data_IF_992118461094
#
_entry.id   IF_992118461094
#
_cell.length_a   1.000
_cell.length_b   1.000
_cell.length_c   1.000
_cell.angle_alpha   90.00
_cell.angle_beta   90.00
_cell.angle_gamma   90.00
#
_symmetry.space_group_name_H-M   'P 1'
#
loop_
_entity.id
_entity.type
_entity.pdbx_description
1 polymer ?
#
# COMPACT_ATOMS: atom_id res chain seq x y z
N UNK A 1 -20.79 -13.82 16.88
CA UNK A 1 -19.89 -12.36 16.52
C UNK A 1 -19.95 -12.13 15.37
N UNK A 2 -19.38 -10.81 14.75
CA UNK A 2 -19.29 -10.73 13.07
C UNK A 2 -18.16 -11.46 12.53
N UNK A 3 -18.08 -11.91 12.06
CA UNK A 3 -16.88 -12.14 11.39
C UNK A 3 -16.17 -11.58 11.22
N UNK A 4 -14.57 -11.43 11.77
CA UNK A 4 -13.65 -10.46 11.54
C UNK A 4 -13.50 -10.66 10.08
N UNK A 5 -13.12 -9.32 9.57
CA UNK A 5 -12.85 -9.86 7.94
C UNK A 5 -11.37 -9.34 8.05
N UNK A 6 -10.59 -8.96 8.70
CA UNK A 6 -9.17 -8.53 8.99
C UNK A 6 -8.52 -8.69 10.16
N UNK A 7 -7.12 -9.47 9.77
CA UNK A 7 -6.41 -10.29 10.71
C UNK A 7 -5.16 -8.74 11.30
N UNK A 8 -5.19 -8.60 12.39
CA UNK A 8 -4.03 -7.59 12.63
C UNK A 8 -3.01 -8.42 13.67
N UNK A 9 -2.00 -8.28 13.38
CA UNK A 9 -1.15 -9.13 13.95
C UNK A 9 0.54 -8.02 13.95
N UNK A 10 0.91 -7.62 14.90
CA UNK A 10 2.17 -7.03 14.95
C UNK A 10 3.69 -8.26 15.49
N UNK A 11 4.29 -8.57 14.67
CA UNK A 11 5.56 -9.24 15.43
C UNK A 11 7.09 -8.48 14.48
N UNK A 12 8.00 -8.45 15.34
CA UNK A 12 9.53 -7.92 15.06
C UNK A 12 9.45 -6.45 13.96
N UNK A 13 8.66 -5.57 14.65
CA UNK A 13 8.68 -4.30 14.56
C UNK A 13 8.02 -4.23 13.30
N UNK A 14 7.46 -5.42 12.92
CA UNK A 14 6.01 -5.37 11.40
C UNK A 14 4.75 -5.61 11.62
N UNK A 15 3.76 -4.51 11.30
CA UNK A 15 2.33 -5.04 11.58
C UNK A 15 2.10 -5.81 10.50
N UNK A 16 1.20 -6.61 10.55
CA UNK A 16 0.76 -7.31 9.13
C UNK A 16 -0.81 -6.99 9.39
N UNK A 17 -1.60 -6.56 8.63
CA UNK A 17 -3.02 -6.75 7.97
C UNK A 17 -2.97 -7.98 6.86
N UNK A 18 -3.84 -8.52 7.35
CA UNK A 18 -4.33 -9.55 6.64
C UNK A 18 -6.32 -9.39 6.11
N UNK A 19 -6.41 -9.58 4.94
CA UNK A 19 -7.88 -9.45 4.57
C UNK A 19 -8.19 -10.92 4.85
N UNK A 20 -9.13 -10.76 5.44
CA UNK A 20 -9.81 -12.43 6.10
C UNK A 20 -11.27 -12.97 5.49
N UNK A 21 -11.11 -13.00 4.09
CA UNK A 21 -12.13 -13.48 3.62
C UNK A 21 -11.79 -14.45 2.31
N UNK A 22 -11.34 -15.48 2.93
CA UNK A 22 -10.38 -16.47 1.84
C UNK A 22 -11.62 -17.52 0.81
N UNK A 23 -12.90 -17.80 1.47
CA UNK A 23 -13.46 -17.96 0.40
C UNK A 23 -14.19 -17.10 -0.23
N UNK A 24 -14.38 -15.89 -0.74
CA UNK A 24 -14.52 -14.99 -1.54
C UNK A 24 -13.37 -14.59 -2.22
N UNK A 25 -12.33 -14.69 -2.31
CA UNK A 25 -11.00 -14.35 -2.29
C UNK A 25 -10.32 -12.45 -2.17
N UNK A 26 -11.05 -12.60 -0.68
CA UNK A 26 -10.58 -11.26 -0.17
C UNK A 26 -11.73 -9.92 -0.75
N UNK A 27 -12.62 -10.45 -1.34
CA UNK A 27 -13.54 -9.49 -2.11
C UNK A 27 -13.98 -8.50 -0.56
N UNK A 28 -13.59 -6.92 -1.22
CA UNK A 28 -13.65 -5.73 -0.47
C UNK A 28 -15.07 -5.54 -0.08
N UNK A 29 -15.41 -5.24 1.24
CA UNK A 29 -16.57 -4.75 2.16
C UNK A 29 -16.05 -3.39 2.08
N UNK A 30 -17.68 -2.90 3.04
CA UNK A 30 -17.73 -1.76 3.74
C UNK A 30 -17.26 -2.16 5.27
N UNK A 31 -17.34 -3.25 5.45
CA UNK A 31 -16.77 -4.04 7.41
C UNK A 31 -15.05 -4.05 7.16
N UNK A 32 -14.61 -4.63 5.83
CA UNK A 32 -13.44 -4.82 5.90
C UNK A 32 -12.57 -3.67 5.59
N UNK A 33 -13.01 -2.60 4.62
CA UNK A 33 -12.96 -1.19 4.66
C UNK A 33 -12.33 -0.40 5.79
N UNK A 34 -13.49 -0.60 7.29
CA UNK A 34 -13.18 -0.11 8.66
C UNK A 34 -12.35 -0.34 9.06
N UNK A 35 -12.00 -2.01 9.22
CA UNK A 35 -11.35 -3.01 9.93
C UNK A 35 -9.78 -2.30 9.24
N UNK A 36 -9.56 -2.44 8.08
CA UNK A 36 -7.79 -2.06 7.51
C UNK A 36 -7.90 -0.78 7.87
N UNK A 37 -8.65 0.42 7.80
CA UNK A 37 -8.46 1.64 8.20
C UNK A 37 -8.14 1.71 9.78
N UNK A 38 -8.91 0.90 10.65
CA UNK A 38 -8.39 1.12 12.23
C UNK A 38 -7.15 0.25 12.31
N UNK A 39 -6.79 -0.64 11.51
CA UNK A 39 -5.50 -1.71 11.54
C UNK A 39 -4.32 -0.64 10.77
N UNK A 40 -4.38 -0.13 10.28
CA UNK A 40 -3.36 1.13 9.66
C UNK A 40 -2.72 2.11 10.80
N UNK A 41 -4.18 2.89 11.07
CA UNK A 41 -4.36 4.08 12.03
C UNK A 41 -3.66 3.30 13.65
N UNK A 42 -4.13 2.19 14.06
CA UNK A 42 -3.42 1.67 15.00
C UNK A 42 -1.73 1.11 14.58
N UNK A 43 -1.36 0.28 13.45
CA UNK A 43 0.00 0.37 13.02
C UNK A 43 0.81 1.86 13.01
N UNK A 44 0.19 3.26 12.58
CA UNK A 44 0.67 3.96 12.44
C UNK A 44 1.20 4.84 13.79
N UNK A 45 0.61 4.77 14.80
CA UNK A 45 0.72 4.83 16.31
C UNK A 45 1.51 4.27 16.96
N UNK A 46 1.63 2.95 16.81
CA UNK A 46 2.40 2.31 17.36
C UNK A 46 3.99 3.06 17.49
N UNK A 47 4.62 2.65 18.18
CA UNK A 47 6.05 2.94 18.23
C UNK A 47 6.74 1.75 17.86
N UNK A 48 6.30 0.80 18.17
CA UNK A 48 6.79 -0.53 18.15
C UNK A 48 6.91 -0.92 16.39
N UNK A 49 5.66 -0.76 15.74
CA UNK A 49 5.76 -0.37 14.43
C UNK A 49 6.67 -0.02 13.51
N UNK A 50 7.82 -0.66 12.80
CA UNK A 50 7.81 0.26 11.54
C UNK A 50 8.23 0.25 10.33
N UNK A 51 6.99 -0.85 10.03
CA UNK A 51 6.65 -1.22 8.55
C UNK A 51 5.21 -2.03 8.50
N UNK A 52 4.73 -1.87 7.13
CA UNK A 52 3.01 -2.42 7.25
C UNK A 52 2.95 -3.19 6.31
N UNK A 53 2.57 -4.73 6.10
CA UNK A 53 2.39 -5.48 5.34
C UNK A 53 1.00 -6.04 5.25
N UNK A 54 0.78 -5.43 4.22
CA UNK A 54 -0.91 -5.76 3.84
C UNK A 54 -0.80 -6.83 2.69
N UNK A 55 -1.51 -8.02 3.28
CA UNK A 55 -1.87 -9.20 2.15
C UNK A 55 -3.07 -9.51 2.97
N UNK A 56 -2.95 -11.39 1.94
CA UNK A 56 -4.40 -11.72 1.87
C UNK A 56 -4.54 -13.34 2.29
N UNK A 57 -5.41 -13.87 3.20
CA UNK A 57 -5.45 -14.91 3.90
C UNK A 57 -6.09 -15.74 2.28
N UNK A 58 -5.45 -17.01 2.50
CA UNK A 58 -5.79 -18.06 1.80
C UNK A 58 -5.24 -17.50 0.12
N UNK A 59 -5.69 -18.24 -0.80
CA UNK A 59 -5.14 -18.32 -2.25
C UNK A 59 -5.32 -16.82 -3.11
N UNK A 60 -5.77 -15.64 -2.83
CA UNK A 60 -6.07 -13.99 -3.22
C UNK A 60 -5.58 -13.43 -2.11
N UNK A 61 -4.43 -12.46 -2.82
CA UNK A 61 -4.98 -11.01 -2.15
C UNK A 61 -5.97 -10.25 -2.07
N UNK A 62 -6.76 -10.17 -3.34
CA UNK A 62 -8.09 -9.11 -3.02
C UNK A 62 -8.89 -8.75 -4.32
N UNK A 63 -10.06 -10.17 -4.72
CA UNK A 63 -10.72 -10.13 -5.64
C UNK A 63 -11.28 -8.67 -6.50
N UNK A 64 -11.44 -7.91 -6.11
CA UNK A 64 -12.13 -6.49 -5.53
C UNK A 64 -13.13 -5.79 -5.26
N UNK A 65 -14.26 -5.45 -5.35
CA UNK A 65 -15.61 -4.82 -5.25
C UNK A 65 -16.17 -6.38 -4.73
N UNK A 66 -16.55 -6.52 -3.51
CA UNK A 66 -17.97 -7.83 -3.21
C UNK A 66 -19.08 -7.20 -4.39
N UNK A 67 -19.34 -8.65 -4.94
CA UNK A 67 -20.23 -8.52 -6.22
C UNK A 67 -21.33 -8.59 -5.81
N UNK A 68 -22.02 -8.99 -4.43
CA UNK A 68 -23.32 -8.37 -3.76
C UNK A 68 -23.81 -6.73 -3.76
N UNK A 69 -22.47 -5.90 -3.04
CA UNK A 69 -22.68 -4.19 -3.76
C UNK A 69 -22.84 -4.12 -4.65
N UNK A 70 -21.99 -4.55 -5.93
CA UNK A 70 -21.91 -3.93 -6.94
C UNK A 70 -23.84 -4.58 -7.76
N UNK A 71 -24.15 -5.78 -7.40
CA UNK A 71 -25.50 -6.04 -7.67
C UNK A 71 -26.60 -5.32 -7.18
N UNK A 72 -26.47 -5.19 -5.71
CA UNK A 72 -27.31 -3.88 -5.32
C UNK A 72 -27.39 -3.12 -6.22
N UNK A 73 -26.25 -2.07 -5.82
CA UNK A 73 -26.48 -1.09 -7.01
C UNK A 73 -26.90 -1.26 -8.71
N UNK A 74 -26.61 -2.33 -8.85
CA UNK A 74 -27.08 -1.96 -10.31
C UNK A 74 -28.39 -2.68 -10.53
N UNK A 75 -29.40 -3.13 -9.45
CA UNK A 75 -31.03 -3.37 -9.17
C UNK A 75 -31.29 -2.24 -8.28
N UNK A 76 -30.92 -1.56 -7.31
CA UNK A 76 -31.18 -0.81 -6.66
C UNK A 76 -31.27 0.77 -7.16
N UNK A 77 -30.03 1.10 -7.96
CA UNK A 77 -29.26 2.24 -8.11
C UNK A 77 -28.59 2.94 -6.82
N UNK A 78 -27.78 4.19 -7.00
CA UNK A 78 -26.93 4.37 -6.10
C UNK A 78 -27.50 5.27 -5.33
N UNK A 79 -27.83 4.72 -3.56
CA UNK A 79 -28.16 5.73 -2.61
C UNK A 79 -27.54 6.42 -2.34
N UNK A 80 -27.74 7.61 -1.17
CA UNK A 80 -26.73 8.45 -0.73
C UNK A 80 -26.07 7.93 0.15
N UNK A 81 -26.47 6.60 0.87
CA UNK A 81 -25.30 6.02 1.71
C UNK A 81 -24.08 5.72 0.86
N UNK A 82 -24.14 4.59 -0.06
CA UNK A 82 -23.28 4.55 -1.38
C UNK A 82 -22.73 5.42 -1.59
N UNK A 83 -23.37 6.63 -1.70
CA UNK A 83 -22.26 7.52 -2.56
C UNK A 83 -21.25 8.60 -1.54
N UNK A 84 -21.91 8.50 -0.42
CA UNK A 84 -21.46 9.44 0.81
C UNK A 84 -19.63 8.27 1.03
N UNK A 85 -20.10 6.66 0.75
CA UNK A 85 -19.04 5.98 1.18
C UNK A 85 -17.54 5.72 0.01
N UNK A 86 -18.44 6.07 -1.30
CA UNK A 86 -17.50 6.39 -2.20
C UNK A 86 -17.14 7.54 -1.93
N UNK A 87 -16.99 8.63 -1.88
CA UNK A 87 -16.90 10.02 -1.63
C UNK A 87 -15.60 9.86 0.03
N UNK A 88 -15.95 8.92 0.60
CA UNK A 88 -15.63 9.35 2.64
C UNK A 88 -13.62 8.87 2.12
N UNK A 89 -13.20 9.87 2.50
CA UNK A 89 -12.15 9.33 2.99
C UNK A 89 -12.00 9.57 4.40
N UNK A 90 -9.87 9.47 4.95
CA UNK A 90 -9.96 9.55 6.48
C UNK A 90 -10.33 10.90 7.04
N UNK A 91 -10.30 11.29 8.68
CA UNK A 91 -10.73 12.50 8.98
C UNK A 91 -10.02 13.04 8.39
N UNK A 92 -9.76 14.27 8.43
CA UNK A 92 -9.08 15.56 7.71
C UNK A 92 -7.60 15.81 8.83
N UNK A 93 -6.37 15.47 8.39
CA UNK A 93 -5.22 15.42 9.07
C UNK A 93 -4.14 16.77 8.76
N UNK A 94 -4.61 17.37 9.64
CA UNK A 94 -3.25 18.90 9.56
C UNK A 94 -2.06 18.73 9.50
N UNK A 95 -1.28 19.48 8.42
CA UNK A 95 -0.04 19.08 8.01
C UNK A 95 -0.31 17.97 6.51
N UNK A 96 -1.46 17.52 6.36
CA UNK A 96 -1.41 16.74 5.44
C UNK A 96 -1.80 16.90 3.87
N UNK A 97 -1.36 16.97 2.45
CA UNK A 97 -2.31 17.16 1.75
C UNK A 97 -3.31 16.83 1.38
N UNK A 98 -4.79 17.49 0.99
CA UNK A 98 -5.72 17.06 0.70
C UNK A 98 -5.61 15.95 -0.03
N UNK A 99 -4.60 15.18 -0.91
CA UNK A 99 -4.48 14.39 -2.10
C UNK A 99 -3.93 13.16 -1.21
N UNK A 100 -3.34 12.74 -0.32
CA UNK A 100 -3.15 11.53 0.81
C UNK A 100 -4.13 11.68 1.51
N UNK A 101 -5.47 12.44 1.88
CA UNK A 101 -6.45 12.17 2.90
C UNK A 101 -7.71 11.48 2.27
N UNK A 102 -8.04 11.33 0.99
CA UNK A 102 -8.58 10.36 0.17
C UNK A 102 -8.58 9.21 0.41
N UNK A 103 -10.44 8.26 0.27
CA UNK A 103 -10.20 7.01 0.12
C UNK A 103 -8.60 6.22 -0.52
N UNK A 104 -7.89 5.18 0.48
CA UNK A 104 -6.98 4.46 -0.12
C UNK A 104 -5.39 5.64 -0.55
N UNK A 105 -5.48 6.28 -0.90
CA UNK A 105 -4.51 7.42 -0.99
C UNK A 105 -3.58 7.82 0.36
N UNK A 106 -4.79 8.00 0.98
CA UNK A 106 -3.91 7.95 2.68
C UNK A 106 -2.65 6.82 3.33
N UNK A 107 -2.83 5.93 2.54
CA UNK A 107 -1.25 5.48 2.40
C UNK A 107 -0.54 5.74 1.56
N UNK A 108 -0.06 6.58 1.19
CA UNK A 108 0.90 7.94 0.86
C UNK A 108 1.54 8.57 1.90
N UNK A 109 0.37 9.17 2.93
CA UNK A 109 0.62 10.04 3.64
C UNK A 109 1.26 9.30 5.09
N UNK A 110 1.17 8.14 5.36
CA UNK A 110 2.18 7.29 6.49
C UNK A 110 3.46 7.73 6.35
N UNK A 111 3.72 7.90 7.35
CA UNK A 111 5.50 7.86 8.00
C UNK A 111 6.10 6.48 7.38
N UNK A 112 5.03 5.61 7.62
CA UNK A 112 5.83 4.12 7.74
C UNK A 112 5.53 3.53 6.26
N UNK A 113 6.79 2.47 5.73
CA UNK A 113 6.38 1.96 4.36
C UNK A 113 5.28 1.09 4.63
N UNK A 114 4.44 0.83 3.60
CA UNK A 114 3.48 -0.24 2.90
C UNK A 114 3.83 -0.71 2.14
N UNK A 115 3.64 -2.44 2.51
CA UNK A 115 4.36 -3.12 1.69
C UNK A 115 2.70 -4.30 1.05
N UNK A 116 2.30 -4.07 0.16
CA UNK A 116 1.34 -5.15 -0.32
C UNK A 116 2.34 -6.54 -0.48
N UNK A 117 2.00 -7.66 0.29
CA UNK A 117 2.28 -8.81 -0.23
C UNK A 117 1.67 -9.32 -0.88
N UNK A 118 1.23 -9.25 -2.22
CA UNK A 118 0.31 -10.18 -3.05
C UNK A 118 0.38 -12.09 -3.39
N UNK A 119 -0.45 -12.10 -2.15
CA UNK A 119 -0.40 -13.48 -2.47
C UNK A 119 -1.09 -14.60 -3.79
N UNK A 120 -1.63 -13.65 -4.40
CA UNK A 120 -2.47 -14.30 -5.38
C UNK A 120 -3.61 -13.19 -6.07
N UNK A 121 -4.30 -13.77 -6.57
CA UNK A 121 -5.33 -12.58 -7.31
C UNK A 121 -5.67 -11.34 -6.72
N UNK A 122 -5.37 -10.43 -7.41
CA UNK A 122 -5.17 -9.10 -7.08
C UNK A 122 -6.56 -8.17 -8.58
N UNK A 123 -7.56 -7.99 -8.10
CA UNK A 123 -8.24 -7.72 -9.70
C UNK A 123 -8.88 -6.09 -8.88
N UNK A 124 -9.25 -5.24 -9.76
CA UNK A 124 -10.14 -4.06 -9.46
C UNK A 124 -9.78 -3.46 -8.22
N UNK A 125 -10.46 -3.68 -7.51
CA UNK A 125 -10.31 -2.20 -6.63
C UNK A 125 -8.79 -3.27 -5.94
N UNK A 126 -8.71 -4.26 -5.34
CA UNK A 126 -7.20 -4.83 -5.02
C UNK A 126 -6.10 -4.77 -5.86
N UNK A 127 -6.14 -4.30 -6.68
CA UNK A 127 -5.52 -4.04 -7.86
C UNK A 127 -5.10 -2.32 -7.07
N UNK A 128 -6.14 -1.50 -7.05
CA UNK A 128 -6.05 -0.13 -6.57
C UNK A 128 -5.49 -0.06 -5.48
N UNK A 129 -5.54 -0.94 -4.53
CA UNK A 129 -5.14 -0.80 -3.10
C UNK A 129 -3.56 -1.42 -2.78
N UNK A 130 -3.52 -2.08 -3.83
CA UNK A 130 -1.77 -2.54 -3.65
C UNK A 130 -1.34 -1.54 -4.64
N UNK A 131 -1.92 -0.53 -5.55
CA UNK A 131 -1.02 0.67 -6.16
C UNK A 131 -0.82 1.80 -5.50
N UNK A 132 -1.47 1.94 -4.38
CA UNK A 132 -1.24 2.79 -2.99
C UNK A 132 -0.43 2.33 -2.04
N UNK A 133 0.28 1.13 -2.25
CA UNK A 133 1.13 0.37 -1.05
C UNK A 133 2.47 0.91 -1.88
N UNK A 134 3.70 1.46 -0.64
CA UNK A 134 4.51 2.02 -1.33
C UNK A 134 5.59 0.45 -2.36
N UNK A 135 5.92 -0.40 -1.56
CA UNK A 135 6.20 -1.66 -2.39
C UNK A 135 5.09 -2.45 -3.04
N UNK A 136 5.29 -3.21 -3.75
CA UNK A 136 4.47 -4.68 -4.50
C UNK A 136 5.12 -6.01 -4.71
N UNK A 137 5.03 -6.66 -3.57
CA UNK A 137 5.90 -7.92 -3.73
C UNK A 137 5.13 -8.70 -4.40
N UNK A 138 5.15 -9.82 -4.94
CA UNK A 138 4.43 -10.21 -5.36
C UNK A 138 4.53 -12.20 -5.50
N UNK A 139 3.80 -12.92 -5.13
CA UNK A 139 3.90 -14.51 -5.34
C UNK A 139 3.83 -14.57 -7.01
N UNK A 140 4.88 -15.96 -7.19
CA UNK A 140 4.77 -16.15 -8.15
C UNK A 140 3.50 -16.53 -9.11
N UNK A 141 2.37 -17.24 -8.36
CA UNK A 141 1.11 -17.34 -8.98
C UNK A 141 -0.38 -16.15 -8.94
N UNK A 142 0.62 -15.03 -8.57
CA UNK A 142 -0.30 -13.76 -8.52
C UNK A 142 -0.63 -13.27 -10.05
N UNK A 143 -2.11 -13.22 -10.36
CA UNK A 143 -2.57 -12.51 -11.18
C UNK A 143 -2.99 -11.21 -11.14
N UNK A 144 -3.02 -10.42 -11.83
CA UNK A 144 -3.54 -8.80 -12.20
C UNK A 144 -4.09 -8.72 -13.16
N UNK A 145 -5.51 -7.81 -12.79
CA UNK A 145 -6.64 -7.09 -13.86
C UNK A 145 -7.25 -6.22 -13.40
N UNK A 146 -7.36 -5.46 -14.68
CA UNK A 146 -8.27 -3.65 -13.67
C UNK A 146 -9.67 -4.23 -13.70
N UNK A 147 -10.01 -4.66 -15.35
CA UNK A 147 -11.26 -5.49 -14.87
C UNK A 147 -12.33 -4.77 -15.15
N UNK A 148 -12.14 -3.12 -14.84
CA UNK A 148 -13.51 -2.39 -14.62
C UNK A 148 -14.39 -1.93 -15.74
N UNK A 149 -13.37 -1.98 -17.30
CA UNK A 149 -13.92 -1.48 -18.38
C UNK A 149 -15.00 -2.73 -18.71
N UNK A 150 -14.70 -4.09 -18.33
CA UNK A 150 -15.17 -5.12 -19.00
C UNK A 150 -16.65 -5.12 -18.01
N UNK A 151 -16.87 -4.33 -16.87
CA UNK A 151 -17.95 -4.17 -16.16
C UNK A 151 -18.75 -3.21 -16.33
N UNK A 152 -18.42 -2.18 -17.71
CA UNK A 152 -18.68 -0.71 -17.83
C UNK A 152 -18.38 0.17 -16.92
N UNK A 153 -17.48 0.14 -16.46
CA UNK A 153 -16.93 0.83 -15.27
C UNK A 153 -15.62 1.57 -15.41
N UNK A 154 -15.12 2.18 -14.93
CA UNK A 154 -14.21 3.23 -15.35
C UNK A 154 -12.66 3.00 -14.29
N UNK A 155 -11.51 3.38 -14.71
CA UNK A 155 -10.08 3.60 -13.84
C UNK A 155 -10.43 4.03 -12.81
N UNK A 156 -11.08 3.96 -11.29
CA UNK A 156 -11.78 4.08 -9.99
C UNK A 156 -10.38 4.74 -8.92
N UNK A 157 -10.91 5.56 -7.96
CA UNK A 157 -10.07 6.04 -7.36
C UNK A 157 -8.71 6.20 -7.45
N UNK A 158 -8.56 6.87 -8.44
CA UNK A 158 -7.28 7.54 -8.84
C UNK A 158 -6.34 6.51 -9.34
N UNK A 159 -6.84 5.22 -9.65
CA UNK A 159 -6.36 4.62 -10.72
C UNK A 159 -5.48 5.42 -12.17
N UNK A 160 -6.35 6.06 -12.94
CA UNK A 160 -5.70 6.20 -13.77
C UNK A 160 -4.45 7.82 -13.70
N UNK A 161 -4.58 7.90 -12.23
CA UNK A 161 -3.42 8.75 -12.13
C UNK A 161 -1.97 7.71 -11.67
N UNK A 162 -2.51 6.83 -10.94
CA UNK A 162 -1.20 6.23 -10.28
C UNK A 162 -0.63 4.88 -11.33
N UNK A 163 -1.69 4.23 -11.68
CA UNK A 163 -1.17 3.54 -13.07
C UNK A 163 -0.14 3.71 -13.73
N UNK A 164 -0.39 4.97 -14.69
CA UNK A 164 0.95 5.35 -15.52
C UNK A 164 1.98 6.31 -14.82
N UNK A 165 2.07 6.10 -13.94
CA UNK A 165 3.48 6.60 -13.19
C UNK A 165 4.17 5.37 -12.44
N UNK A 166 3.54 4.48 -12.73
CA UNK A 166 3.98 3.19 -12.04
C UNK A 166 4.64 2.39 -13.58
N UNK A 167 3.52 2.24 -13.98
CA UNK A 167 3.92 1.17 -15.47
C UNK A 167 4.28 1.88 -16.55
N UNK A 168 3.95 3.22 -16.48
CA UNK A 168 3.94 4.11 -18.27
C UNK A 168 2.62 4.17 -18.74
N UNK A 169 2.65 5.42 -19.60
CA UNK A 169 1.37 5.43 -19.97
C UNK A 169 1.17 4.64 -20.90
N UNK A 170 1.82 3.57 -21.96
CA UNK A 170 1.62 3.10 -23.16
C UNK A 170 0.45 1.97 -22.52
N UNK A 171 1.43 1.23 -21.11
CA UNK A 171 1.65 -0.14 -20.47
C UNK A 171 -0.45 0.20 -19.51
N UNK A 172 -0.04 1.12 -19.00
CA UNK A 172 -1.33 1.56 -18.19
C UNK A 172 -2.32 1.41 -19.19
N UNK A 173 -2.86 2.04 -20.42
CA UNK A 173 -3.98 2.34 -21.43
C UNK A 173 -3.95 1.00 -22.09
N UNK A 174 -2.87 -0.09 -22.11
CA UNK A 174 -3.13 -1.13 -22.67
C UNK A 174 -3.97 -2.27 -21.26
N UNK A 175 -3.58 -2.22 -20.17
CA UNK A 175 -4.26 -2.62 -18.80
C UNK A 175 -5.86 -1.86 -18.59
N UNK A 176 -5.49 -0.67 -18.89
CA UNK A 176 -7.20 0.05 -17.99
C UNK A 176 -7.90 -0.12 -19.32
N UNK A 177 -7.71 -0.35 -20.96
CA UNK A 177 -8.66 -0.28 -21.78
C UNK A 177 -8.80 -1.99 -22.55
N UNK A 178 -7.81 -2.73 -22.28
CA UNK A 178 -8.43 -4.21 -22.50
C UNK A 178 -8.57 -4.81 -21.35
N UNK A 179 -8.62 -4.48 -20.32
CA UNK A 179 -8.88 -5.04 -18.69
C UNK A 179 -8.49 -6.51 -18.89
N UNK A 180 -7.38 -6.53 -19.38
CA UNK A 180 -6.65 -8.51 -19.77
C UNK A 180 -6.08 -8.62 -18.47
N UNK A 181 -6.16 -9.97 -18.19
CA UNK A 181 -5.27 -10.61 -17.30
C UNK A 181 -3.46 -10.58 -17.44
N UNK A 182 -2.46 -10.68 -16.50
CA UNK A 182 -1.49 -10.75 -16.33
C UNK A 182 -0.75 -11.16 -15.08
N UNK A 183 0.28 -12.51 -15.88
CA UNK A 183 0.88 -12.61 -14.43
C UNK A 183 2.16 -12.27 -13.82
N UNK A 184 2.23 -12.57 -12.99
CA UNK A 184 3.46 -12.48 -11.94
C UNK A 184 4.99 -11.43 -12.90
N UNK A 185 5.27 -12.42 -13.51
CA UNK A 185 6.76 -12.11 -14.87
C UNK A 185 5.90 -11.13 -15.26
N UNK A 186 4.95 -11.06 -16.38
CA UNK A 186 5.03 -10.01 -16.73
C UNK A 186 4.71 -8.93 -15.93
N UNK A 187 4.14 -8.51 -15.26
CA UNK A 187 3.60 -7.30 -14.11
C UNK A 187 5.43 -7.42 -13.57
N UNK A 188 6.32 -7.82 -13.24
CA UNK A 188 7.73 -7.61 -13.06
C UNK A 188 8.05 -6.37 -14.34
N UNK A 189 8.16 -7.43 -15.28
CA UNK A 189 8.60 -6.72 -16.68
C UNK A 189 7.88 -5.34 -16.90
N UNK A 190 6.52 -5.01 -16.60
CA UNK A 190 5.48 -3.92 -16.58
C UNK A 190 6.58 -3.16 -15.19
N UNK A 191 7.17 -3.28 -14.44
CA UNK A 191 7.27 -2.74 -13.26
C UNK A 191 6.50 -2.55 -12.27
N UNK A 192 5.04 -3.26 -12.55
CA UNK A 192 3.48 -3.08 -12.01
C UNK A 192 4.53 -3.53 -10.61
N UNK A 193 5.09 -4.89 -10.13
CA UNK A 193 5.19 -5.15 -8.88
C UNK A 193 6.89 -4.96 -8.81
N UNK A 194 7.80 -4.57 -7.78
CA UNK A 194 8.86 -4.70 -7.36
C UNK A 194 9.78 -5.59 -7.35
N UNK A 195 9.25 -6.62 -6.47
CA UNK A 195 9.54 -8.23 -6.75
C UNK A 195 8.67 -9.29 -6.89
N UNK A 196 9.42 -10.42 -7.49
CA UNK A 196 8.45 -12.03 -7.43
C UNK A 196 9.19 -12.99 -6.60
N UNK A 197 8.58 -13.44 -5.90
CA UNK A 197 9.00 -14.67 -5.21
C UNK A 197 8.08 -16.38 -4.89
N UNK A 198 8.69 -16.93 -4.84
CA UNK A 198 8.18 -18.29 -5.16
C UNK A 198 7.15 -18.36 -4.12
N UNK A 199 6.28 -19.02 -4.65
CA UNK A 199 4.84 -19.59 -3.68
C UNK A 199 5.02 -20.10 -2.68
N UNK A 200 6.21 -21.32 -2.54
CA UNK A 200 5.93 -21.93 -1.58
C UNK A 200 7.12 -21.03 -0.35
N UNK A 201 6.65 -20.71 0.83
CA UNK A 201 7.31 -19.97 1.84
C UNK A 201 7.18 -18.52 1.92
N UNK A 202 6.11 -17.99 0.84
CA UNK A 202 6.27 -16.87 0.51
C UNK A 202 5.65 -15.43 1.68
N UNK A 203 5.14 -15.79 2.33
CA UNK A 203 4.18 -15.36 4.01
C UNK A 203 5.76 -14.99 4.64
N UNK A 204 6.47 -16.24 4.75
CA UNK A 204 7.66 -16.71 6.04
C UNK A 204 8.82 -15.50 4.85
N UNK A 205 9.03 -15.34 3.42
CA UNK A 205 10.08 -14.50 3.17
C UNK A 205 9.88 -13.36 2.78
N UNK A 206 8.13 -13.10 2.82
CA UNK A 206 7.93 -11.32 2.87
C UNK A 206 8.46 -10.89 4.14
N UNK A 207 7.54 -11.46 5.70
CA UNK A 207 8.27 -11.32 7.10
C UNK A 207 9.68 -10.69 6.85
N UNK A 208 10.71 -11.59 6.63
CA UNK A 208 11.64 -11.50 6.56
C UNK A 208 12.22 -10.52 6.08
N UNK A 209 11.97 -10.23 4.79
CA UNK A 209 12.33 -8.78 4.04
C UNK A 209 12.09 -7.48 4.74
N UNK A 210 10.68 -7.48 5.07
CA UNK A 210 9.93 -6.61 6.11
C UNK A 210 10.60 -6.20 7.49
N UNK A 211 11.26 -7.42 7.66
CA UNK A 211 11.81 -7.32 9.15
C UNK A 211 13.49 -6.90 8.94
N UNK A 212 14.02 -6.70 7.78
CA UNK A 212 14.99 -6.28 7.34
C UNK A 212 15.22 -5.02 7.19
N UNK A 213 13.86 -4.59 6.58
CA UNK A 213 13.86 -3.05 6.42
C UNK A 213 13.61 -2.64 7.38
N UNK A 214 12.55 -2.93 8.55
CA UNK A 214 12.10 -2.52 9.53
C UNK A 214 13.41 -2.18 10.67
N UNK A 215 14.81 -3.41 10.74
CA UNK A 215 15.95 -3.45 11.54
C UNK A 215 16.73 -2.28 11.42
N UNK A 216 16.99 -2.80 9.83
CA UNK A 216 18.51 -2.54 9.50
C UNK A 216 18.30 -0.80 8.67
N UNK A 217 17.13 -0.37 8.36
CA UNK A 217 17.36 1.11 8.04
C UNK A 217 16.38 2.32 9.34
N UNK A 218 16.99 3.59 9.40
CA UNK A 218 16.25 4.48 10.79
C UNK A 218 15.07 4.92 10.20
N UNK A 219 14.26 4.71 10.68
CA UNK A 219 12.35 4.66 10.39
C UNK A 219 12.27 6.23 10.51
N UNK A 220 12.77 6.83 10.84
CA UNK A 220 12.57 8.30 11.06
C UNK A 220 13.09 9.04 9.31
N UNK A 221 14.27 8.10 8.61
CA UNK A 221 14.63 8.65 7.16
C UNK A 221 13.67 7.76 6.37
N UNK A 222 13.22 6.45 6.44
CA UNK A 222 11.98 6.08 5.78
C UNK A 222 10.71 6.87 5.86
N UNK A 223 10.16 7.67 6.70
CA UNK A 223 8.82 8.48 6.47
C UNK A 223 9.58 9.64 5.62
N UNK A 224 10.82 10.32 6.14
CA UNK A 224 10.98 11.17 5.38
C UNK A 224 10.97 11.06 3.99
N UNK A 225 12.02 9.87 3.45
CA UNK A 225 12.16 9.76 2.15
C UNK A 225 10.56 9.58 1.71
N UNK A 226 9.87 8.51 2.02
CA UNK A 226 8.20 8.23 1.67
C UNK A 226 8.00 9.84 1.41
N UNK A 227 7.59 10.50 2.26
CA UNK A 227 7.04 11.91 2.36
C UNK A 227 7.81 12.56 1.01
N UNK A 228 9.02 12.96 1.11
CA UNK A 228 10.07 13.88 -0.05
C UNK A 228 9.58 12.78 -1.11
N UNK A 229 9.42 11.83 -1.70
CA UNK A 229 8.70 10.95 -3.10
C UNK A 229 7.44 11.30 -3.04
N UNK A 230 6.21 11.05 -2.28
CA UNK A 230 5.29 11.33 -2.61
C UNK A 230 4.42 13.21 -3.26
N UNK A 231 5.31 13.90 -2.11
CA UNK A 231 4.95 15.43 -1.92
C UNK A 231 5.85 16.00 -3.46
N UNK A 232 6.88 15.41 -3.61
CA UNK A 232 7.86 15.49 -5.07
C UNK A 232 6.73 15.53 -6.27
N UNK A 233 5.93 14.30 -5.98
CA UNK A 233 4.77 14.61 -7.58
C UNK A 233 4.03 15.40 -7.68
N UNK A 234 3.86 16.67 -6.91
CA UNK A 234 3.29 17.89 -7.01
C UNK A 234 4.19 19.33 -7.18
N UNK A 235 5.28 18.88 -6.69
CA UNK A 235 5.69 20.23 -6.86
C UNK A 235 6.95 20.29 -7.98
N UNK A 236 7.67 21.31 -8.26
CA UNK A 236 9.00 21.79 -9.34
C UNK A 236 10.10 21.17 -8.40
N UNK A 237 11.26 21.16 -9.19
CA UNK A 237 12.15 20.94 -8.87
C UNK A 237 13.07 21.68 -7.64
N UNK A 238 12.42 23.14 -7.78
CA UNK A 238 13.05 23.85 -6.84
C UNK A 238 12.92 23.57 -5.49
N UNK A 239 10.83 23.45 -5.35
CA UNK A 239 10.33 23.11 -4.31
C UNK A 239 11.03 22.20 -3.06
N UNK A 240 11.04 20.78 -4.49
CA UNK A 240 11.87 19.46 -4.20
C UNK A 240 13.42 19.74 -3.44
N UNK A 241 14.08 20.85 -3.96
CA UNK A 241 15.21 20.77 -3.43
C UNK A 241 15.28 21.93 -2.26
N UNK A 242 14.22 22.60 -2.10
CA UNK A 242 14.18 23.55 -0.98
C UNK A 242 14.06 22.29 0.21
N UNK A 243 12.74 21.96 -0.22
CA UNK A 243 12.33 20.55 0.73
C UNK A 243 13.67 19.78 2.17
N UNK A 244 14.73 19.27 1.01
CA UNK A 244 15.53 18.33 0.73
C UNK A 244 16.59 19.04 1.64
N UNK A 245 17.06 20.00 1.32
CA UNK A 245 17.61 20.82 2.59
C UNK A 245 17.02 20.92 3.61
N UNK A 246 15.85 21.66 3.71
CA UNK A 246 15.44 21.78 5.23
C UNK A 246 15.71 20.12 6.12
N UNK A 247 15.21 19.04 5.61
CA UNK A 247 14.75 17.79 5.85
C UNK A 247 16.32 17.66 6.43
N UNK A 248 17.42 17.60 5.09
CA UNK A 248 18.86 17.43 5.50
C UNK A 248 19.22 17.56 6.99
N UNK A 249 18.76 19.11 6.87
CA UNK A 249 19.19 19.85 8.21
C UNK A 249 19.34 19.25 9.31
N UNK A 250 17.69 18.66 9.49
CA UNK A 250 16.99 18.32 10.61
C UNK A 250 17.89 16.45 10.66
N UNK A 251 17.76 16.01 9.75
CA UNK A 251 18.30 14.72 9.92
C UNK A 251 19.33 14.63 10.04
N UNK A 252 20.86 15.55 9.97
CA UNK A 252 22.13 15.63 10.48
C UNK A 252 22.37 15.91 12.09
N UNK A 253 21.02 16.51 12.78
CA UNK A 253 20.67 16.36 14.00
C UNK A 253 20.23 15.38 14.76
N UNK A 254 19.85 14.59 14.08
CA UNK A 254 18.89 12.99 14.36
C UNK A 254 19.59 12.29 15.72
N UNK A 255 19.33 11.42 16.30
CA UNK A 255 20.09 10.34 16.89
C UNK A 255 20.22 9.33 16.25
N UNK A 256 19.06 9.29 15.07
CA UNK A 256 19.37 7.81 13.94
C UNK A 256 20.42 8.23 13.23
N UNK A 257 21.41 9.89 12.98
CA UNK A 257 21.92 10.00 12.01
C UNK A 257 23.48 9.75 12.87
N UNK A 258 23.45 10.10 14.43
CA UNK A 258 24.59 9.62 14.96
C UNK A 258 24.79 8.03 14.99
N UNK A 259 23.60 7.43 14.96
CA UNK A 259 23.40 6.10 15.58
C UNK A 259 24.19 5.22 13.96
N UNK A 260 23.61 5.78 12.54
CA UNK A 260 24.20 5.50 11.69
C UNK A 260 25.36 5.87 10.93
N UNK A 261 25.99 6.84 11.43
CA UNK A 261 27.66 7.11 11.61
C UNK A 261 28.37 5.87 12.63
N UNK A 262 27.88 5.42 14.03
CA UNK A 262 28.40 5.06 14.49
C UNK A 262 28.26 3.79 14.58
N UNK A 263 27.47 2.66 13.93
CA UNK A 263 27.13 1.75 13.47
C UNK A 263 28.17 1.02 12.23
N UNK A 264 28.04 2.00 11.45
CA UNK A 264 29.29 2.04 10.11
C UNK A 264 30.54 2.00 11.05
N UNK A 265 30.95 2.60 11.74
CA UNK A 265 32.26 2.76 11.85
C UNK A 265 32.72 1.38 12.75
N UNK A 266 31.97 1.48 13.84
CA UNK A 266 32.14 0.41 14.44
C UNK A 266 31.45 -1.48 13.90
N UNK A 267 31.71 -1.41 13.26
CA UNK A 267 31.01 -2.69 11.69
C UNK A 267 29.44 -3.79 13.01
N UNK A 268 28.93 -2.89 13.68
CA UNK A 268 27.94 -3.73 13.74
C UNK A 268 26.64 -3.71 13.56
N UNK A 269 25.02 -3.67 13.63
CA UNK A 269 23.91 -3.78 13.75
C UNK A 269 23.64 -2.32 13.98
N UNK A 270 22.75 -1.93 13.37
CA UNK A 270 22.14 -0.34 13.90
C UNK A 270 20.95 -0.64 15.00
N UNK A 271 20.90 0.57 15.68
CA UNK A 271 19.76 0.61 16.86
C UNK A 271 19.13 1.97 16.48
N UNK A 272 18.51 1.94 15.53
CA UNK A 272 18.16 3.14 15.38
C UNK A 272 16.75 3.41 16.39
N UNK A 273 16.53 4.75 16.83
CA UNK A 273 15.47 4.84 17.43
C UNK A 273 14.22 5.45 17.11
N UNK A 274 14.39 6.32 15.40
CA UNK A 274 13.74 7.24 14.95
C UNK A 274 13.92 8.23 15.67
N UNK A 275 14.56 8.85 16.10
CA UNK A 275 14.45 9.87 16.28
C UNK A 275 15.48 10.95 16.11
#
# INVERSE_FOLDING_TARGET
MPTQETIYEVADRVATITLNRPDKLNAWTATMEAEVRSAVEEAERDENVRVIVLTGAGRGFCAGADMSLLSAVATQGLDKDVTRRIHSGGAPQEGLRPDFQRKFSCFLGLAKPVIAAINGPTVGLGLVIALYCDLRWAAESARFSTTFAQRGLIAEYGMAWMLPRIVGLPDALDLLLSARHINASEALVLRLVNRVFPQEGFAATIHEHAVQLASSVSPRSLGVIKRQVYTGMFQTLAESFDLSVVEMVASLQSEDFKEGVAHFLEKRAPKFSGR
#
